data_IF_279793603443
#
_entry.id   IF_279793603443
#
_cell.length_a   1.000
_cell.length_b   1.000
_cell.length_c   1.000
_cell.angle_alpha   90.00
_cell.angle_beta   90.00
_cell.angle_gamma   90.00
#
_symmetry.space_group_name_H-M   'P 1'
#
loop_
_entity.id
_entity.type
_entity.pdbx_description
1 polymer ?
#
# COMPACT_ATOMS: atom_id res chain seq x y z
N UNK A 1 -10.48 -7.40 16.18
CA UNK A 1 -11.57 -8.39 16.08
C UNK A 1 -12.52 -8.91 17.18
N UNK A 2 -13.61 -9.56 16.65
CA UNK A 2 -14.75 -10.37 17.74
C UNK A 2 -14.14 -11.72 17.80
N UNK A 3 -14.59 -11.83 19.05
CA UNK A 3 -15.08 -13.25 19.22
C UNK A 3 -15.51 -13.89 19.99
N UNK A 4 -16.56 -14.69 20.08
CA UNK A 4 -17.71 -15.37 20.91
C UNK A 4 -17.43 -16.67 20.78
N UNK A 5 -17.22 -16.96 22.72
CA UNK A 5 -16.80 -18.12 23.24
C UNK A 5 -17.99 -19.08 23.41
N UNK A 6 -18.24 -20.11 23.42
CA UNK A 6 -19.02 -21.10 24.19
C UNK A 6 -19.03 -22.33 24.78
N UNK A 7 -18.80 -22.42 26.09
CA UNK A 7 -20.04 -21.32 26.81
C UNK A 7 -19.27 -20.07 26.97
N UNK A 8 -20.24 -18.76 26.89
CA UNK A 8 -20.12 -17.92 26.81
C UNK A 8 -18.79 -16.91 27.91
N UNK A 9 -19.16 -17.49 28.83
CA UNK A 9 -17.88 -17.31 30.08
C UNK A 9 -16.61 -18.24 30.06
N UNK A 10 -16.56 -18.67 29.23
CA UNK A 10 -14.89 -19.46 29.27
C UNK A 10 -14.07 -18.57 29.24
N UNK A 11 -13.55 -19.19 30.29
CA UNK A 11 -11.99 -18.04 30.66
C UNK A 11 -10.88 -18.31 29.86
N UNK A 12 -10.71 -19.07 29.35
CA UNK A 12 -9.69 -19.58 28.84
C UNK A 12 -8.64 -19.13 28.24
N UNK A 13 -7.35 -18.58 28.15
CA UNK A 13 -6.70 -17.80 27.01
C UNK A 13 -6.79 -18.35 25.33
N UNK A 14 -6.86 -17.44 24.77
CA UNK A 14 -6.71 -17.88 23.30
C UNK A 14 -5.48 -17.70 22.47
N UNK A 15 -5.26 -18.42 21.18
CA UNK A 15 -4.18 -18.24 20.58
C UNK A 15 -4.18 -18.27 19.44
N UNK A 16 -3.83 -16.91 18.78
CA UNK A 16 -3.89 -16.72 17.82
C UNK A 16 -2.78 -17.31 16.72
N UNK A 17 -3.02 -17.53 15.37
CA UNK A 17 -2.04 -17.62 14.22
C UNK A 17 -2.70 -17.24 12.77
N UNK A 18 -1.49 -17.12 12.22
CA UNK A 18 -1.72 -16.29 10.64
C UNK A 18 -0.96 -17.64 9.55
N UNK A 19 -1.98 -17.85 8.94
CA UNK A 19 -0.99 -18.88 7.24
C UNK A 19 0.00 -17.58 6.84
N UNK A 20 -0.36 -16.25 6.98
CA UNK A 20 0.85 -15.33 6.51
C UNK A 20 0.71 -14.18 7.48
N UNK A 21 2.02 -13.79 7.79
CA UNK A 21 1.80 -12.50 8.96
C UNK A 21 2.06 -11.33 7.39
N UNK A 22 2.97 -11.66 6.18
CA UNK A 22 2.99 -10.21 5.84
C UNK A 22 1.65 -10.08 4.82
N UNK A 23 0.90 -10.93 4.54
CA UNK A 23 -1.16 -10.37 4.50
C UNK A 23 -1.52 -9.47 5.75
N UNK A 24 -2.06 -10.84 6.42
CA UNK A 24 -2.48 -10.36 7.76
C UNK A 24 -2.10 -11.04 8.87
N UNK A 25 -1.61 -10.37 10.23
CA UNK A 25 -0.90 -10.35 11.11
C UNK A 25 -2.02 -10.06 12.61
N UNK A 26 -1.98 -10.79 14.00
CA UNK A 26 -2.77 -10.98 14.76
C UNK A 26 -1.67 -10.62 15.85
N UNK A 27 -1.87 -9.87 17.00
CA UNK A 27 -0.84 -9.89 18.19
C UNK A 27 -1.86 -10.71 18.81
N UNK A 28 -1.26 -11.34 20.50
CA UNK A 28 -1.43 -12.14 21.13
C UNK A 28 -2.93 -11.23 21.65
N UNK A 29 -3.05 -9.76 21.97
CA UNK A 29 -4.30 -9.09 22.29
C UNK A 29 -5.32 -9.24 21.40
N UNK A 30 -5.06 -9.69 20.34
CA UNK A 30 -6.04 -9.69 19.25
C UNK A 30 -6.25 -8.55 18.21
N UNK A 31 -5.50 -7.49 18.33
CA UNK A 31 -5.21 -6.40 17.59
C UNK A 31 -4.77 -6.87 16.05
N UNK A 32 -5.34 -6.60 15.19
CA UNK A 32 -4.93 -6.98 13.75
C UNK A 32 -4.27 -6.18 12.85
N UNK A 33 -3.10 -6.28 11.93
CA UNK A 33 -2.50 -5.50 11.34
C UNK A 33 -2.60 -5.91 9.69
N UNK A 34 -2.87 -5.53 8.78
CA UNK A 34 -2.80 -6.09 7.50
C UNK A 34 -1.26 -5.27 6.33
N UNK A 35 -0.39 -5.90 5.57
CA UNK A 35 0.34 -5.80 4.88
C UNK A 35 -0.13 -5.95 2.74
N UNK A 36 0.79 -6.37 2.44
CA UNK A 36 0.09 -6.64 0.91
C UNK A 36 -1.16 -7.55 0.97
N UNK A 37 -1.41 -7.36 -0.50
CA UNK A 37 -2.77 -7.76 -1.17
C UNK A 37 -2.33 -9.14 -1.06
N UNK A 38 -3.32 -9.98 -0.55
CA UNK A 38 -3.59 -11.38 -1.10
C UNK A 38 -4.57 -11.79 0.42
N UNK A 39 -4.56 -13.07 0.30
CA UNK A 39 -5.07 -14.45 1.34
C UNK A 39 -4.58 -14.50 2.25
N UNK A 40 -4.86 -14.52 3.84
CA UNK A 40 -4.62 -15.46 4.88
C UNK A 40 -5.61 -15.37 6.02
N UNK A 41 -5.62 -16.77 6.18
CA UNK A 41 -6.95 -17.26 6.95
C UNK A 41 -6.03 -16.97 8.97
N UNK A 42 -6.84 -16.90 9.40
CA UNK A 42 -6.57 -15.88 10.51
C UNK A 42 -7.25 -17.61 11.78
N UNK A 43 -6.72 -18.11 12.36
CA UNK A 43 -7.00 -19.35 13.31
C UNK A 43 -7.09 -18.73 14.38
N UNK A 44 -7.79 -19.05 15.95
CA UNK A 44 -7.92 -18.68 17.40
C UNK A 44 -7.89 -20.30 17.65
N UNK A 45 -7.15 -20.45 18.81
CA UNK A 45 -7.70 -21.89 19.53
C UNK A 45 -7.36 -21.72 20.78
N UNK A 46 -8.15 -22.15 21.39
CA UNK A 46 -8.18 -22.16 22.79
C UNK A 46 -6.71 -23.07 23.36
N UNK A 47 -6.51 -22.17 24.27
CA UNK A 47 -4.81 -22.73 24.98
C UNK A 47 -4.86 -23.58 25.65
N UNK A 48 -6.03 -24.76 26.20
CA UNK A 48 -6.28 -25.57 26.98
C UNK A 48 -7.42 -26.55 26.44
N UNK A 49 -8.18 -26.37 25.52
CA UNK A 49 -9.47 -26.91 25.09
C UNK A 49 -9.02 -27.12 23.47
N UNK A 50 -8.35 -26.59 23.17
CA UNK A 50 -7.55 -26.96 21.63
C UNK A 50 -8.66 -26.90 20.81
N UNK A 51 -9.77 -25.87 20.82
CA UNK A 51 -11.22 -25.73 20.34
C UNK A 51 -10.55 -24.34 18.97
N UNK A 52 -11.09 -24.85 18.11
CA UNK A 52 -10.21 -23.89 16.64
C UNK A 52 -11.64 -23.49 16.03
N UNK A 53 -11.40 -22.34 16.04
CA UNK A 53 -11.88 -21.43 14.64
C UNK A 53 -10.78 -20.66 13.61
N UNK A 54 -11.54 -20.38 12.41
CA UNK A 54 -11.12 -19.94 11.80
C UNK A 54 -11.78 -19.17 10.33
N UNK A 55 -10.95 -17.89 10.08
CA UNK A 55 -11.91 -17.36 9.07
C UNK A 55 -10.88 -16.93 8.31
N UNK A 56 -10.79 -16.39 6.80
CA UNK A 56 -10.01 -16.15 5.72
C UNK A 56 -9.92 -14.70 5.88
N UNK A 57 -8.72 -13.82 5.91
CA UNK A 57 -9.19 -12.14 5.94
C UNK A 57 -8.25 -12.38 4.19
N UNK A 58 -8.88 -11.12 3.10
CA UNK A 58 -8.69 -10.91 1.85
C UNK A 58 -8.09 -9.43 2.51
N UNK A 59 -6.86 -8.81 2.02
CA UNK A 59 -6.43 -8.08 1.89
C UNK A 59 -6.22 -7.59 0.15
N UNK A 60 -7.06 -6.16 -0.28
CA UNK A 60 -6.87 -5.83 -1.40
C UNK A 60 -6.07 -4.55 -1.64
N UNK A 61 -4.94 -4.49 -2.17
CA UNK A 61 -4.49 -3.76 -2.70
C UNK A 61 -5.04 -2.08 -2.46
N UNK A 62 -4.43 -0.93 -2.35
CA UNK A 62 -4.94 0.54 -2.19
C UNK A 62 -4.86 0.94 -3.67
N UNK A 63 -5.75 1.73 -4.18
CA UNK A 63 -5.64 2.59 -5.30
C UNK A 63 -4.74 3.42 -5.49
N UNK A 64 -4.41 3.41 -6.81
CA UNK A 64 -3.12 4.29 -7.13
C UNK A 64 -3.95 5.64 -7.01
N UNK A 65 -3.63 6.54 -6.15
CA UNK A 65 -3.72 7.97 -6.90
C UNK A 65 -2.24 8.19 -7.76
N UNK A 66 -2.63 8.75 -9.19
CA UNK A 66 -1.73 9.50 -9.89
C UNK A 66 -1.05 10.86 -9.08
N UNK A 67 -0.36 11.19 -8.74
CA UNK A 67 0.50 12.29 -8.16
C UNK A 67 1.44 12.74 -9.82
N UNK A 68 1.28 13.16 -10.38
CA UNK A 68 2.05 13.80 -11.78
C UNK A 68 2.77 14.38 -11.14
N UNK A 69 4.19 14.20 -11.74
CA UNK A 69 5.06 14.99 -11.99
C UNK A 69 5.07 16.21 -12.92
N UNK A 70 4.83 17.66 -12.36
CA UNK A 70 5.01 18.39 -13.66
C UNK A 70 6.22 18.71 -13.56
N UNK A 71 6.78 19.45 -14.93
CA UNK A 71 8.29 19.50 -15.17
C UNK A 71 7.63 20.90 -16.05
N UNK A 72 7.81 22.34 -15.32
CA UNK A 72 7.77 23.39 -15.94
C UNK A 72 9.05 24.04 -17.05
N UNK A 73 8.54 24.02 -18.13
CA UNK A 73 9.76 24.46 -19.32
C UNK A 73 9.89 25.66 -18.93
N UNK A 74 11.02 26.38 -18.87
CA UNK A 74 11.47 28.02 -18.52
C UNK A 74 12.12 28.24 -19.83
N UNK A 75 11.21 28.62 -20.95
CA UNK A 75 11.50 29.42 -22.09
C UNK A 75 12.84 30.69 -22.15
N UNK A 76 13.90 29.55 -22.28
CA UNK A 76 15.10 30.60 -22.55
C UNK A 76 14.91 31.98 -23.81
N UNK A 77 14.85 33.17 -23.23
CA UNK A 77 14.85 34.72 -24.04
C UNK A 77 16.10 34.57 -25.15
N UNK A 78 15.72 34.08 -26.52
CA UNK A 78 16.58 34.85 -27.54
C UNK A 78 16.46 36.36 -27.78
N UNK A 79 17.90 36.90 -27.61
CA UNK A 79 18.35 38.00 -27.47
C UNK A 79 18.36 38.42 -29.03
N UNK A 80 17.10 39.19 -29.89
CA UNK A 80 17.39 39.29 -31.28
C UNK A 80 18.74 41.02 -31.43
N UNK A 81 19.52 40.92 -31.97
CA UNK A 81 20.25 42.06 -32.52
C UNK A 81 20.12 41.86 -34.01
N UNK A 82 19.76 43.15 -34.69
CA UNK A 82 19.52 44.28 -36.39
C UNK A 82 20.67 44.74 -36.30
N UNK A 83 21.19 44.77 -37.35
CA UNK A 83 21.79 46.19 -38.04
C UNK A 83 23.76 45.89 -38.71
N UNK A 84 24.05 46.35 -39.59
CA UNK A 84 23.39 46.79 -40.93
C UNK A 84 24.59 46.50 -41.50
N UNK A 85 23.99 46.58 -43.26
CA UNK A 85 24.24 47.28 -44.61
C UNK A 85 25.59 46.33 -45.20
N UNK A 86 26.17 46.53 -46.26
CA UNK A 86 27.02 46.32 -47.32
C UNK A 86 27.47 45.68 -48.44
N UNK A 87 25.90 46.23 -49.76
CA UNK A 87 25.98 45.92 -50.79
C UNK A 87 27.20 46.00 -51.32
N UNK A 88 27.94 44.89 -52.53
CA UNK A 88 28.79 45.16 -53.54
C UNK A 88 28.62 44.07 -54.64
N UNK A 89 27.44 44.80 -55.46
CA UNK A 89 27.46 43.97 -57.13
C UNK A 89 28.89 43.45 -57.22
N UNK A 90 29.32 42.29 -58.01
CA UNK A 90 30.07 42.20 -59.37
C UNK A 90 29.15 41.07 -59.83
N UNK A 91 28.86 41.25 -61.13
CA UNK A 91 28.49 40.37 -61.98
C UNK A 91 29.86 39.67 -62.47
N UNK A 92 29.80 38.51 -63.01
CA UNK A 92 30.43 37.85 -63.76
C UNK A 92 29.60 36.58 -64.25
#
# INVERSE_FOLDING_TARGET
>A
MQITKTPSDATEDVIYTSTDNSVASVTANGHMSYGSAGDATITVSGALSGKKASRTVIVTAAPIVEKYLVIEKTSQKSLTQEKKHGNHRRKI
#
